data_IF_297788620601
#
_entry.id   IF_297788620601
#
_cell.length_a   1.000
_cell.length_b   1.000
_cell.length_c   1.000
_cell.angle_alpha   90.00
_cell.angle_beta   90.00
_cell.angle_gamma   90.00
#
_symmetry.space_group_name_H-M   'P 1'
#
loop_
_entity.id
_entity.type
_entity.pdbx_description
1 polymer ?
#
# COMPACT_ATOMS: atom_id res chain seq x y z
N UNK A 1 -4.97 -0.67 -6.91
CA UNK A 1 -4.87 -0.45 -8.29
C UNK A 1 -3.99 0.80 -8.80
N UNK A 2 -4.98 2.46 -7.75
CA UNK A 2 -5.05 3.53 -8.44
C UNK A 2 -3.19 4.15 -8.19
N UNK A 3 -3.25 3.62 -7.18
CA UNK A 3 -1.48 3.82 -6.62
C UNK A 3 -0.37 3.45 -7.32
N UNK A 4 -0.66 2.16 -7.86
CA UNK A 4 0.30 1.45 -8.63
C UNK A 4 0.22 2.13 -10.57
N UNK A 5 -1.01 2.70 -11.06
CA UNK A 5 -1.29 2.62 -11.93
C UNK A 5 -0.41 4.37 -12.30
N UNK A 6 -0.82 5.24 -10.78
CA UNK A 6 -0.20 6.75 -11.12
C UNK A 6 1.16 6.76 -11.34
N UNK A 7 2.08 5.59 -10.16
CA UNK A 7 3.36 5.26 -10.38
C UNK A 7 4.01 4.51 -11.58
N UNK A 8 3.13 4.13 -11.98
CA UNK A 8 3.29 3.79 -13.64
C UNK A 8 3.40 4.45 -14.93
N UNK A 9 2.32 5.40 -14.56
CA UNK A 9 2.11 6.69 -15.52
C UNK A 9 3.57 7.60 -15.26
N UNK A 10 4.25 7.79 -13.75
CA UNK A 10 5.15 8.80 -14.06
C UNK A 10 6.43 8.03 -14.55
N UNK A 11 6.72 6.72 -14.23
CA UNK A 11 7.59 6.08 -14.99
C UNK A 11 7.62 5.84 -16.40
N UNK A 12 6.47 5.74 -17.10
CA UNK A 12 6.20 6.22 -18.46
C UNK A 12 6.81 7.87 -18.85
N UNK A 13 6.08 8.45 -17.92
CA UNK A 13 6.99 10.03 -17.98
C UNK A 13 8.00 10.66 -18.14
N UNK A 14 8.72 9.35 -17.31
CA UNK A 14 10.24 9.50 -16.82
C UNK A 14 11.15 8.96 -18.42
N UNK A 15 10.72 7.76 -18.51
CA UNK A 15 11.16 6.72 -19.87
C UNK A 15 11.15 7.54 -21.41
N UNK A 16 10.41 8.73 -21.07
CA UNK A 16 9.75 8.98 -22.47
C UNK A 16 9.40 8.93 -23.79
N UNK A 17 8.63 7.40 -23.31
CA UNK A 17 8.15 6.08 -24.03
C UNK A 17 6.73 7.28 -24.79
N UNK A 18 6.81 6.85 -25.97
CA UNK A 18 5.62 7.04 -26.98
C UNK A 18 4.46 6.91 -26.24
N UNK A 19 3.90 8.41 -26.40
CA UNK A 19 2.19 8.20 -25.99
C UNK A 19 1.26 6.94 -26.14
N UNK A 20 1.58 6.26 -27.85
CA UNK A 20 0.73 5.14 -28.29
C UNK A 20 1.15 3.87 -27.58
N UNK A 21 2.41 3.64 -26.55
CA UNK A 21 2.35 2.92 -25.27
C UNK A 21 1.40 2.81 -24.27
N UNK A 22 1.25 4.05 -23.95
CA UNK A 22 1.13 4.12 -22.75
C UNK A 22 -0.58 3.07 -22.37
N UNK A 23 -1.69 3.20 -23.45
CA UNK A 23 -2.68 2.47 -22.71
C UNK A 23 -2.20 0.89 -22.75
N UNK A 24 -1.19 0.17 -23.33
CA UNK A 24 -0.84 -1.05 -23.43
C UNK A 24 -0.55 -0.89 -21.63
N UNK A 25 0.50 -0.06 -21.48
CA UNK A 25 1.27 0.11 -20.22
C UNK A 25 -0.08 -0.22 -19.05
N UNK A 26 -0.62 0.80 -18.97
CA UNK A 26 -1.94 1.22 -18.24
C UNK A 26 -2.96 -0.22 -18.17
N UNK A 27 -2.86 -0.81 -19.28
CA UNK A 27 -3.63 -2.00 -19.17
C UNK A 27 -2.95 -3.08 -18.77
N UNK A 28 -1.68 -3.43 -19.01
CA UNK A 28 -0.79 -4.79 -18.37
C UNK A 28 -0.76 -3.90 -16.41
N UNK A 29 -0.71 -2.88 -16.23
CA UNK A 29 -0.59 -2.50 -15.09
C UNK A 29 -1.84 -2.86 -13.79
N UNK A 30 -3.05 -2.66 -14.95
CA UNK A 30 -4.59 -2.71 -14.19
C UNK A 30 -4.83 -4.37 -14.25
N UNK A 31 -4.39 -5.48 -15.12
CA UNK A 31 -4.26 -6.48 -14.90
C UNK A 31 -3.15 -7.11 -13.80
N UNK A 32 -1.96 -6.94 -13.91
CA UNK A 32 -1.27 -7.00 -12.85
C UNK A 32 -1.55 -7.01 -11.45
N UNK A 33 -2.25 -5.54 -11.42
CA UNK A 33 -2.25 -4.93 -9.93
C UNK A 33 -3.54 -5.31 -9.40
N UNK A 34 -4.56 -6.18 -10.39
CA UNK A 34 -5.69 -6.49 -10.09
C UNK A 34 -5.68 -8.23 -9.65
N UNK A 35 -4.77 -8.61 -10.12
CA UNK A 35 -4.46 -9.94 -9.47
C UNK A 35 -3.83 -9.51 -7.93
N UNK A 36 -2.74 -8.71 -7.97
CA UNK A 36 -1.70 -8.80 -6.82
C UNK A 36 -2.77 -8.58 -5.67
N UNK A 37 -3.68 -7.63 -5.65
CA UNK A 37 -4.84 -7.40 -4.75
C UNK A 37 -5.43 -8.62 -4.48
N UNK A 38 -6.32 -9.27 -5.54
CA UNK A 38 -6.94 -10.43 -5.28
C UNK A 38 -6.31 -11.59 -4.63
N UNK A 39 -5.48 -11.76 -4.98
CA UNK A 39 -4.75 -13.10 -4.46
C UNK A 39 -4.41 -12.41 -2.52
N UNK A 40 -3.30 -11.71 -2.20
CA UNK A 40 -3.73 -11.27 -0.95
C UNK A 40 -5.42 -11.35 -0.01
N UNK A 41 -6.06 -10.55 -0.86
CA UNK A 41 -7.32 -10.22 -0.08
C UNK A 41 -7.92 -11.82 0.13
N UNK A 42 -7.96 -12.74 -1.05
CA UNK A 42 -8.84 -14.02 -1.35
C UNK A 42 -7.88 -14.86 0.05
N UNK A 43 -6.60 -14.56 -0.16
CA UNK A 43 -5.93 -15.89 1.11
C UNK A 43 -6.37 -15.50 2.31
N UNK A 44 -6.27 -14.08 2.48
CA UNK A 44 -6.30 -13.10 3.82
C UNK A 44 -7.81 -13.37 4.24
N UNK A 45 -8.90 -13.56 3.56
CA UNK A 45 -10.47 -14.06 3.81
C UNK A 45 -10.39 -15.62 3.96
N UNK A 46 -9.97 -16.35 3.73
CA UNK A 46 -9.70 -18.03 3.65
C UNK A 46 -9.01 -18.21 4.78
N UNK A 47 -8.01 -17.70 5.52
CA UNK A 47 -7.50 -17.31 6.48
C UNK A 47 -8.24 -16.70 7.95
N UNK A 48 -9.01 -15.72 7.59
CA UNK A 48 -9.53 -15.17 8.49
C UNK A 48 -11.55 -15.25 8.56
N UNK A 49 -11.84 -16.06 8.22
CA UNK A 49 -13.80 -16.88 8.11
C UNK A 49 -13.86 -16.36 9.50
N UNK A 50 -13.26 -16.86 10.48
CA UNK A 50 -13.78 -16.69 11.80
C UNK A 50 -13.72 -15.57 12.68
N UNK A 51 -12.51 -14.38 12.05
CA UNK A 51 -12.45 -13.09 12.63
C UNK A 51 -13.43 -12.28 11.91
N UNK A 52 -14.15 -12.82 10.70
CA UNK A 52 -14.96 -11.64 9.58
C UNK A 52 -16.26 -12.17 9.34
N UNK A 53 -16.63 -13.02 10.83
CA UNK A 53 -18.00 -13.31 11.06
C UNK A 53 -18.29 -12.37 12.00
N UNK A 54 -17.10 -11.93 12.73
CA UNK A 54 -17.31 -10.83 13.74
C UNK A 54 -17.27 -9.73 12.92
N UNK A 55 -16.62 -8.99 12.50
CA UNK A 55 -15.88 -7.47 12.25
C UNK A 55 -16.57 -7.29 10.56
N UNK A 56 -16.96 -8.17 9.60
CA UNK A 56 -16.75 -8.03 8.67
C UNK A 56 -18.11 -9.40 7.76
N UNK A 57 -19.19 -9.20 8.78
CA UNK A 57 -20.14 -10.48 8.17
C UNK A 57 -20.50 -10.25 6.76
N UNK A 58 -20.56 -9.35 6.36
CA UNK A 58 -20.67 -9.03 4.59
C UNK A 58 -20.16 -9.90 3.86
N UNK A 59 -18.89 -10.40 4.10
CA UNK A 59 -17.48 -11.15 3.23
C UNK A 59 -18.62 -12.71 2.75
N UNK A 60 -18.03 -12.75 0.96
CA UNK A 60 -18.85 -14.04 0.53
C UNK A 60 -18.51 -15.24 1.35
N UNK A 61 -17.33 -15.15 1.56
CA UNK A 61 -16.75 -16.44 2.78
C UNK A 61 -17.54 -16.82 4.19
N UNK A 62 -18.04 -15.76 4.48
CA UNK A 62 -18.56 -15.68 5.69
C UNK A 62 -20.07 -16.19 5.42
N UNK A 63 -20.80 -15.15 4.30
CA UNK A 63 -22.34 -15.50 3.83
C UNK A 63 -22.17 -17.04 3.53
N UNK A 64 -21.44 -17.26 2.92
CA UNK A 64 -21.57 -18.77 1.93
C UNK A 64 -21.71 -18.88 0.77
N UNK A 65 -21.58 -17.29 0.30
CA UNK A 65 -21.84 -16.71 -1.69
C UNK A 65 -20.31 -17.64 -2.02
N UNK A 66 -19.27 -17.82 -1.24
CA UNK A 66 -18.60 -18.85 -1.84
C UNK A 66 -18.05 -19.78 -1.18
N UNK A 67 -18.06 -20.65 -1.10
CA UNK A 67 -17.32 -21.97 -0.75
C UNK A 67 -16.29 -22.19 -0.33
N UNK A 68 -15.10 -22.43 0.97
CA UNK A 68 -13.94 -22.35 1.48
C UNK A 68 -13.19 -23.20 0.30
N UNK A 69 -13.37 -24.52 -0.34
CA UNK A 69 -12.84 -25.37 -1.22
C UNK A 69 -12.72 -24.49 -2.71
N UNK A 70 -13.97 -23.87 -3.30
CA UNK A 70 -13.79 -22.83 -4.39
C UNK A 70 -12.68 -21.84 -4.40
N UNK A 71 -12.61 -20.88 -3.01
CA UNK A 71 -11.91 -20.10 -2.54
C UNK A 71 -10.53 -20.58 -2.98
N UNK A 72 -10.27 -21.38 -2.21
CA UNK A 72 -9.00 -22.02 -2.29
C UNK A 72 -8.33 -22.41 -3.48
N UNK A 73 -8.92 -22.74 -4.43
CA UNK A 73 -8.81 -23.12 -6.19
C UNK A 73 -8.62 -22.00 -6.81
N UNK A 74 -9.44 -21.25 -6.20
CA UNK A 74 -9.56 -19.62 -7.34
C UNK A 74 -8.24 -18.85 -6.43
N UNK A 75 -7.81 -19.05 -5.35
CA UNK A 75 -6.26 -19.02 -4.97
C UNK A 75 -5.04 -18.82 -5.78
N UNK A 76 -5.45 -20.54 -5.99
CA UNK A 76 -4.33 -21.15 -6.37
C UNK A 76 -4.37 -20.59 -8.06
N UNK A 77 -5.17 -20.62 -8.83
CA UNK A 77 -5.54 -20.34 -10.37
C UNK A 77 -4.75 -18.98 -10.23
N UNK A 78 -5.82 -17.85 -9.75
CA UNK A 78 -5.07 -16.30 -9.47
C UNK A 78 -4.08 -16.36 -9.14
N UNK A 79 -3.08 -17.08 -8.00
CA UNK A 79 -1.68 -16.81 -7.80
C UNK A 79 -0.51 -17.65 -8.91
N UNK A 80 -0.88 -18.69 -10.08
CA UNK A 80 -0.34 -18.97 -10.98
C UNK A 80 -0.07 -18.02 -11.96
N UNK A 81 -1.71 -17.31 -12.59
CA UNK A 81 -2.07 -16.32 -13.36
C UNK A 81 -1.49 -14.53 -12.67
N UNK A 82 -0.66 -14.49 -11.83
CA UNK A 82 -0.39 -13.62 -11.14
C UNK A 82 1.53 -13.64 -11.54
N UNK A 83 2.03 -14.86 -11.53
CA UNK A 83 3.31 -14.99 -11.79
C UNK A 83 3.32 -15.38 -13.34
N UNK A 84 2.63 -16.06 -13.63
CA UNK A 84 2.54 -15.75 -15.28
C UNK A 84 2.51 -14.44 -15.55
N UNK A 85 1.60 -13.75 -15.65
CA UNK A 85 1.46 -12.45 -16.20
C UNK A 85 3.15 -11.45 -15.14
N UNK A 86 3.48 -12.04 -14.18
CA UNK A 86 4.62 -11.28 -13.94
C UNK A 86 6.38 -11.34 -14.28
N UNK A 87 6.00 -12.99 -15.20
CA UNK A 87 6.88 -13.54 -16.02
C UNK A 87 6.92 -12.59 -17.17
N UNK A 88 5.58 -12.80 -18.06
CA UNK A 88 5.34 -12.37 -19.28
C UNK A 88 5.36 -11.12 -19.32
N UNK A 89 5.54 -10.20 -18.08
CA UNK A 89 6.02 -8.66 -18.07
C UNK A 89 7.33 -8.07 -17.93
N UNK A 90 8.19 -9.22 -17.19
CA UNK A 90 9.02 -9.13 -16.93
C UNK A 90 9.40 -8.60 -15.42
N UNK A 91 8.43 -8.93 -14.56
CA UNK A 91 8.33 -8.42 -13.14
C UNK A 91 7.93 -9.32 -12.27
N UNK A 92 8.81 -10.62 -12.62
CA UNK A 92 8.50 -12.04 -11.61
C UNK A 92 9.07 -11.67 -10.17
N UNK A 93 10.07 -11.25 -9.67
CA UNK A 93 10.83 -11.07 -8.97
C UNK A 93 9.87 -10.27 -7.76
N UNK A 94 8.99 -9.43 -8.49
CA UNK A 94 8.05 -8.62 -7.51
C UNK A 94 6.77 -9.10 -7.36
N UNK A 95 6.06 -10.19 -8.33
CA UNK A 95 5.28 -11.10 -7.52
C UNK A 95 5.87 -12.50 -7.01
N UNK A 96 7.23 -12.82 -7.04
CA UNK A 96 7.65 -14.06 -6.07
C UNK A 96 7.55 -12.94 -4.50
N UNK A 97 7.84 -11.49 -4.47
CA UNK A 97 8.27 -11.04 -3.17
C UNK A 97 6.77 -11.04 -2.59
N UNK A 98 5.67 -10.15 -3.37
CA UNK A 98 4.40 -10.19 -2.53
C UNK A 98 3.43 -11.58 -2.49
N UNK A 99 4.01 -13.02 -3.32
CA UNK A 99 3.62 -14.05 -2.79
C UNK A 99 4.10 -14.43 -1.65
N UNK A 100 5.47 -14.18 -1.45
CA UNK A 100 6.18 -14.45 0.22
C UNK A 100 5.71 -13.75 1.04
N UNK A 101 5.38 -12.36 0.73
CA UNK A 101 5.07 -11.00 1.68
C UNK A 101 3.76 -11.80 2.15
N UNK A 102 2.62 -11.82 1.70
CA UNK A 102 1.58 -12.15 1.91
C UNK A 102 1.17 -14.10 2.57
N UNK A 103 1.58 -14.74 1.57
CA UNK A 103 1.89 -15.81 2.78
C UNK A 103 2.40 -15.80 4.43
N UNK A 104 3.62 -15.07 3.84
CA UNK A 104 4.02 -15.08 5.84
C UNK A 104 3.20 -14.04 6.46
N UNK A 105 2.47 -13.38 5.87
CA UNK A 105 1.38 -12.88 6.49
C UNK A 105 0.11 -13.48 7.38
N UNK A 106 -0.41 -14.04 6.49
CA UNK A 106 -1.84 -14.74 6.05
C UNK A 106 -1.84 -15.98 7.23
N UNK A 107 -0.48 -16.82 6.36
CA UNK A 107 -0.46 -18.70 6.77
C UNK A 107 0.79 -18.66 7.76
N UNK A 108 1.61 -17.99 8.02
CA UNK A 108 3.04 -17.91 8.88
C UNK A 108 2.57 -16.92 10.08
N UNK A 109 1.23 -16.72 10.27
CA UNK A 109 1.15 -15.64 11.62
C UNK A 109 1.78 -14.26 11.43
N UNK A 110 2.49 -13.80 10.34
CA UNK A 110 3.26 -12.58 10.69
C UNK A 110 1.85 -11.60 10.94
N UNK A 111 0.50 -11.27 10.11
CA UNK A 111 0.11 -10.66 10.70
C UNK A 111 -0.80 -10.25 12.29
N UNK A 112 0.00 -11.85 13.07
CA UNK A 112 -0.50 -11.38 14.79
C UNK A 112 0.75 -10.81 15.16
N UNK A 113 1.56 -10.97 14.63
CA UNK A 113 2.80 -9.93 15.62
C UNK A 113 3.00 -8.34 14.88
N UNK A 114 3.34 -7.18 15.17
CA UNK A 114 3.45 -5.42 15.15
C UNK A 114 4.57 -5.92 13.94
N UNK A 115 5.65 -6.31 13.88
CA UNK A 115 6.84 -6.02 13.21
C UNK A 115 6.61 -7.23 11.59
N UNK A 116 5.85 -8.33 11.72
CA UNK A 116 5.30 -9.77 10.68
C UNK A 116 4.10 -8.89 10.27
N UNK A 117 3.59 -7.81 10.41
CA UNK A 117 2.40 -7.32 9.81
C UNK A 117 3.46 -6.09 8.90
N UNK A 118 4.09 -5.59 9.48
CA UNK A 118 4.25 -4.14 9.20
C UNK A 118 5.88 -4.59 7.86
N UNK A 119 6.59 -5.47 8.29
CA UNK A 119 7.17 -6.14 7.61
C UNK A 119 6.69 -6.56 6.02
N UNK A 120 5.71 -7.26 6.05
CA UNK A 120 4.75 -8.03 4.74
C UNK A 120 4.15 -6.65 4.23
N UNK A 121 3.73 -5.67 5.03
CA UNK A 121 3.41 -4.48 4.52
C UNK A 121 4.05 -3.56 3.38
N UNK A 122 5.42 -3.55 4.17
CA UNK A 122 6.46 -2.87 3.38
C UNK A 122 7.04 -3.59 2.15
N UNK A 123 6.78 -4.70 2.30
CA UNK A 123 7.65 -5.61 1.14
C UNK A 123 6.95 -5.79 0.06
N UNK A 124 5.60 -5.47 0.71
CA UNK A 124 4.08 -5.10 -0.54
C UNK A 124 4.16 -4.09 -1.61
N UNK A 125 4.86 -3.47 -0.74
CA UNK A 125 5.22 -1.54 -1.13
C UNK A 125 6.05 -1.99 -1.97
N UNK A 126 7.08 -2.15 -1.85
CA UNK A 126 8.51 -1.97 -2.55
C UNK A 126 7.78 -3.20 -3.88
N UNK A 127 7.60 -4.01 -3.15
CA UNK A 127 7.19 -4.97 -4.62
C UNK A 127 6.03 -4.28 -5.37
N UNK A 128 4.93 -3.60 -5.11
CA UNK A 128 3.99 -2.91 -6.03
C UNK A 128 4.83 -1.68 -6.86
N UNK A 129 5.84 -0.86 -6.30
CA UNK A 129 6.10 0.30 -6.23
C UNK A 129 7.19 -0.21 -7.74
N UNK A 130 8.06 -0.86 -7.35
CA UNK A 130 9.06 -1.62 -8.19
C UNK A 130 8.50 -2.39 -9.42
N UNK A 131 7.44 -3.25 -9.12
CA UNK A 131 6.71 -3.76 -10.67
C UNK A 131 5.67 -2.47 -11.49
N UNK A 132 5.37 -1.41 -10.50
CA UNK A 132 4.81 -0.56 -11.55
C UNK A 132 5.86 0.54 -12.48
N UNK A 133 7.02 0.90 -12.05
CA UNK A 133 7.86 0.80 -12.11
C UNK A 133 9.08 -0.08 -13.74
N UNK A 134 9.33 -1.10 -13.42
CA UNK A 134 9.29 -1.92 -14.38
C UNK A 134 9.02 -2.49 -15.25
N UNK A 135 7.25 -2.44 -15.28
CA UNK A 135 6.31 -2.49 -16.14
C UNK A 135 6.67 -1.65 -17.72
N UNK A 136 7.70 -0.52 -16.84
CA UNK A 136 7.95 0.70 -18.39
C UNK A 136 9.65 0.61 -18.23
N UNK A 137 10.22 0.58 -17.60
CA UNK A 137 11.44 0.26 -17.80
C UNK A 137 12.64 0.10 -16.56
N UNK A 138 13.56 -0.24 -16.65
CA UNK A 138 14.90 -0.65 -15.36
C UNK A 138 14.82 0.16 -14.34
N UNK A 139 14.90 -0.46 -13.41
CA UNK A 139 14.95 0.24 -12.10
C UNK A 139 16.35 1.07 -12.03
N UNK A 140 16.08 2.40 -12.00
CA UNK A 140 17.39 2.81 -11.51
C UNK A 140 17.49 3.91 -10.33
N UNK A 141 18.59 4.76 -10.29
CA UNK A 141 18.56 5.27 -8.72
C UNK A 141 17.62 5.89 -8.33
N UNK A 142 16.90 6.88 -9.27
CA UNK A 142 15.59 7.80 -9.64
C UNK A 142 14.43 6.81 -8.76
N UNK A 143 14.23 5.80 -9.59
CA UNK A 143 12.88 4.75 -8.91
C UNK A 143 13.31 4.37 -7.94
N UNK A 144 14.45 3.60 -7.46
CA UNK A 144 14.79 3.26 -5.91
C UNK A 144 14.25 4.32 -4.96
N UNK A 145 14.91 5.81 -5.52
CA UNK A 145 14.57 6.71 -4.31
C UNK A 145 13.39 7.15 -3.84
N UNK A 146 12.42 6.93 -5.19
CA UNK A 146 10.94 6.82 -4.69
C UNK A 146 10.54 5.68 -4.06
N UNK A 147 10.83 4.45 -3.97
CA UNK A 147 10.42 3.82 -3.59
C UNK A 147 10.52 3.49 -2.12
N UNK A 148 12.18 3.43 -1.77
CA UNK A 148 12.30 3.77 -0.13
C UNK A 148 11.91 4.63 0.44
N UNK A 149 12.31 5.96 -0.32
CA UNK A 149 11.44 7.27 0.60
C UNK A 149 10.15 6.85 0.99
N UNK A 150 8.85 6.04 0.27
CA UNK A 150 7.83 5.86 0.73
C UNK A 150 7.68 4.48 1.53
N UNK A 151 8.52 3.73 1.29
CA UNK A 151 8.63 2.28 1.65
C UNK A 151 8.73 2.13 3.10
N UNK A 152 9.73 2.65 2.86
CA UNK A 152 10.56 2.24 4.53
C UNK A 152 9.87 3.53 5.62
N UNK A 153 9.31 4.75 5.54
CA UNK A 153 8.77 5.10 6.34
C UNK A 153 7.18 4.44 6.62
N UNK A 154 6.84 3.73 5.53
CA UNK A 154 5.43 2.97 5.65
C UNK A 154 5.89 1.34 6.82
N UNK A 155 6.55 1.52 7.01
CA UNK A 155 6.69 0.32 7.83
C UNK A 155 6.55 1.32 9.18
N UNK A 156 6.67 1.82 10.00
CA UNK A 156 5.27 2.75 10.89
C UNK A 156 4.29 3.19 10.50
N UNK A 157 4.19 4.14 9.54
CA UNK A 157 2.89 4.48 9.33
C UNK A 157 1.94 3.91 8.90
N UNK A 158 2.42 2.14 8.50
CA UNK A 158 0.79 1.43 8.36
C UNK A 158 0.43 1.39 9.56
N UNK A 159 1.06 1.62 11.06
CA UNK A 159 0.26 0.92 11.99
C UNK A 159 -0.66 1.98 12.47
N UNK A 160 -0.87 3.03 11.84
CA UNK A 160 -1.98 4.00 11.59
C UNK A 160 -3.45 3.19 11.67
N UNK A 161 -3.36 2.26 11.13
CA UNK A 161 -4.85 1.28 10.50
C UNK A 161 -5.29 0.93 12.21
N UNK A 162 -4.28 0.38 13.04
CA UNK A 162 -4.15 -0.63 14.64
C UNK A 162 -5.49 0.35 14.95
N UNK A 163 -5.76 1.67 15.06
CA UNK A 163 -6.63 2.33 15.80
C UNK A 163 -8.16 2.06 15.19
N UNK A 164 -8.29 2.01 14.69
CA UNK A 164 -9.43 1.89 13.77
C UNK A 164 -10.02 0.36 13.92
N UNK A 165 -9.02 -0.50 14.02
CA UNK A 165 -9.27 -1.82 13.93
C UNK A 165 -9.04 -2.54 15.39
N UNK A 166 -8.88 -1.65 16.36
CA UNK A 166 -8.74 -1.96 17.90
C UNK A 166 -9.28 -3.37 19.06
N UNK A 167 -10.64 -3.80 18.47
CA UNK A 167 -11.50 -4.40 18.74
C UNK A 167 -11.63 -5.47 18.31
N UNK A 168 -11.03 -5.80 17.11
CA UNK A 168 -10.98 -6.81 16.25
C UNK A 168 -9.61 -7.13 16.42
N UNK A 169 -8.43 -6.40 16.59
CA UNK A 169 -7.24 -6.91 16.40
C UNK A 169 -6.95 -7.72 18.04
N UNK A 170 -8.16 -7.40 19.00
CA UNK A 170 -8.07 -7.26 20.59
C UNK A 170 -8.84 -8.58 20.33
N UNK A 171 -9.75 -9.36 19.56
CA UNK A 171 -10.56 -10.24 19.37
C UNK A 171 -9.89 -11.58 18.89
N UNK A 172 -9.09 -11.16 18.18
CA UNK A 172 -7.97 -12.36 17.39
C UNK A 172 -6.39 -12.09 18.04
N UNK A 173 -6.34 -11.87 19.01
CA UNK A 173 -5.03 -11.74 20.14
C UNK A 173 -3.54 -11.01 19.12
N UNK A 174 -4.31 -10.37 18.64
CA UNK A 174 -2.84 -9.71 17.55
C UNK A 174 -2.22 -8.56 18.58
N UNK A 175 -1.14 -8.57 18.36
CA UNK A 175 0.14 -7.69 19.07
C UNK A 175 0.53 -6.16 18.32
N UNK A 176 -0.93 -5.37 18.62
CA UNK A 176 -0.59 -4.37 17.58
C UNK A 176 -0.03 -2.84 18.37
N UNK A 177 0.98 -2.08 17.85
CA UNK A 177 0.98 -0.58 18.38
C UNK A 177 0.44 -0.37 19.21
N UNK A 178 -0.55 0.03 19.24
CA UNK A 178 -1.75 0.53 20.18
C UNK A 178 -2.10 -0.36 21.67
N UNK A 179 -1.50 -1.96 21.14
CA UNK A 179 -1.52 -2.92 22.24
C UNK A 179 -0.09 -2.48 23.04
N UNK A 180 0.93 -2.84 22.50
CA UNK A 180 2.07 -2.83 22.86
C UNK A 180 2.72 -1.15 23.30
N UNK A 181 1.69 0.34 22.86
CA UNK A 181 2.47 1.54 23.57
C UNK A 181 1.37 1.93 24.43
N UNK A 182 0.07 1.37 24.14
CA UNK A 182 -1.03 2.15 24.64
C UNK A 182 -1.80 3.17 23.84
N UNK A 183 -2.77 3.85 24.04
CA UNK A 183 -3.47 4.35 23.33
C UNK A 183 -2.48 6.10 22.95
N UNK A 184 -2.66 6.43 23.90
CA UNK A 184 -1.98 8.06 24.24
C UNK A 184 -0.61 7.98 23.09
N UNK A 185 0.52 7.12 23.75
CA UNK A 185 1.36 7.26 23.27
C UNK A 185 1.64 6.38 21.71
N UNK A 186 0.99 5.86 21.31
CA UNK A 186 0.80 5.68 20.24
C UNK A 186 0.23 6.75 19.46
N UNK A 187 -0.83 7.27 19.54
CA UNK A 187 -1.39 8.56 18.76
C UNK A 187 -0.18 9.98 18.69
N UNK A 188 0.48 9.87 19.71
CA UNK A 188 1.82 10.60 19.95
C UNK A 188 2.59 10.39 18.80
N UNK A 189 3.14 9.31 18.94
CA UNK A 189 4.42 8.47 18.04
C UNK A 189 3.70 8.63 16.29
N UNK A 190 2.37 8.35 16.34
CA UNK A 190 1.96 8.51 15.43
C UNK A 190 1.30 10.27 14.33
N UNK A 191 1.51 11.22 15.25
CA UNK A 191 0.88 12.28 14.82
C UNK A 191 2.71 12.92 14.43
N UNK A 192 3.77 12.27 15.35
CA UNK A 192 4.90 12.92 15.18
C UNK A 192 5.17 12.35 14.18
N UNK A 193 5.21 11.38 13.39
CA UNK A 193 5.58 10.43 12.50
C UNK A 193 4.73 11.12 11.04
N UNK A 194 3.26 11.81 11.29
CA UNK A 194 2.58 12.32 10.54
C UNK A 194 3.30 13.84 10.07
N UNK A 195 3.38 14.62 11.08
CA UNK A 195 4.20 15.70 11.08
C UNK A 195 5.47 15.92 10.32
N UNK A 196 6.64 15.12 10.55
CA UNK A 196 7.77 14.97 9.83
C UNK A 196 7.73 14.34 8.80
N UNK A 197 6.95 13.44 8.39
CA UNK A 197 7.32 12.49 7.27
C UNK A 197 7.08 13.83 5.70
N UNK A 198 6.30 14.90 5.52
CA UNK A 198 6.13 15.71 4.61
C UNK A 198 7.68 16.28 4.46
N UNK A 199 8.03 16.89 5.11
CA UNK A 199 9.81 17.22 5.28
C UNK A 199 10.98 16.33 5.04
N UNK A 200 10.27 15.24 5.14
CA UNK A 200 11.22 14.26 4.47
C UNK A 200 10.97 14.10 3.02
N UNK A 201 10.17 13.81 2.37
CA UNK A 201 9.38 13.86 1.13
C UNK A 201 9.83 15.11 0.49
N UNK A 202 9.78 16.41 1.23
CA UNK A 202 10.55 17.59 0.61
C UNK A 202 12.22 17.77 0.25
N UNK A 203 12.68 17.13 1.51
CA UNK A 203 13.97 16.89 1.46
C UNK A 203 14.70 16.18 0.18
N UNK A 204 13.81 14.84 0.04
CA UNK A 204 14.49 13.66 -0.65
C UNK A 204 13.91 13.84 -1.98
N UNK A 205 12.87 13.96 -2.77
CA UNK A 205 12.14 14.30 -3.35
C UNK A 205 12.02 15.57 -4.55
N UNK A 206 11.53 16.70 -3.49
CA UNK A 206 10.88 18.06 -3.93
C UNK A 206 12.00 19.50 -3.97
N UNK A 207 12.74 19.42 -3.24
CA UNK A 207 13.87 20.65 -2.81
C UNK A 207 14.43 21.12 -4.38
N UNK A 208 14.37 20.36 -5.24
CA UNK A 208 14.29 20.82 -6.78
C UNK A 208 13.26 21.21 -7.44
N UNK A 209 12.05 20.87 -7.36
CA UNK A 209 10.74 20.50 -7.95
C UNK A 209 10.66 21.65 -8.64
N UNK A 210 9.52 21.57 -9.78
CA UNK A 210 8.60 22.51 -10.68
C UNK A 210 7.69 23.04 -9.71
N UNK A 211 7.13 24.40 -10.49
CA UNK A 211 5.85 24.82 -9.99
C UNK A 211 4.69 23.72 -9.32
N UNK A 212 4.42 22.42 -10.95
CA UNK A 212 3.46 21.81 -10.51
C UNK A 212 3.56 20.61 -9.26
N UNK A 213 5.00 20.25 -9.32
CA UNK A 213 5.21 19.37 -8.19
C UNK A 213 5.28 20.07 -6.26
N UNK A 214 5.93 21.51 -6.48
CA UNK A 214 5.73 22.05 -5.50
C UNK A 214 4.20 22.08 -4.74
N UNK A 215 3.32 22.12 -5.86
CA UNK A 215 1.72 21.96 -5.23
C UNK A 215 1.47 21.02 -4.98
N UNK A 216 1.75 19.76 -5.79
CA UNK A 216 1.58 18.68 -4.89
C UNK A 216 2.22 18.65 -3.29
N UNK A 217 3.25 18.85 -3.75
CA UNK A 217 4.05 18.61 -1.96
C UNK A 217 3.40 19.56 -0.93
N UNK A 218 2.79 20.45 -1.49
CA UNK A 218 2.08 21.43 -0.25
C UNK A 218 0.52 20.96 0.01
N UNK A 219 0.24 19.98 -1.08
CA UNK A 219 -0.89 19.00 -1.11
C UNK A 219 -0.69 18.12 0.25
N UNK A 220 0.04 17.08 -0.41
CA UNK A 220 1.03 16.21 0.90
C UNK A 220 1.02 16.75 2.31
N UNK A 221 1.42 18.08 2.02
CA UNK A 221 2.14 18.73 3.53
C UNK A 221 0.73 18.64 4.52
N UNK A 222 0.34 19.44 3.57
CA UNK A 222 -1.45 19.27 3.99
C UNK A 222 -2.07 18.38 4.77
N UNK A 223 -2.58 17.42 3.75
CA UNK A 223 -2.71 16.43 3.96
C UNK A 223 -1.94 15.62 5.24
N UNK A 224 -0.88 15.37 5.39
CA UNK A 224 -0.17 14.76 6.42
C UNK A 224 -0.59 15.59 7.86
N UNK A 225 -0.59 17.23 7.87
CA UNK A 225 -0.88 17.78 9.07
C UNK A 225 -2.15 17.83 9.34
N UNK A 226 -3.06 17.54 8.60
CA UNK A 226 -4.37 16.83 8.78
C UNK A 226 -4.71 15.79 9.53
N UNK A 227 -4.16 14.56 9.03
CA UNK A 227 -3.94 13.54 9.78
C UNK A 227 -3.21 13.99 11.28
N UNK A 228 -1.77 14.09 10.96
CA UNK A 228 -1.47 14.31 12.48
C UNK A 228 -2.51 15.03 13.67
N UNK A 229 -2.86 16.13 13.15
CA UNK A 229 -3.92 17.01 13.95
C UNK A 229 -5.29 15.98 14.28
N UNK A 230 -5.91 15.50 13.33
CA UNK A 230 -7.09 13.86 13.55
C UNK A 230 -6.15 13.32 14.89
N UNK A 231 -5.21 12.60 14.69
CA UNK A 231 -4.84 11.46 14.97
C UNK A 231 -4.96 12.02 16.79
N UNK A 232 -4.28 13.35 17.40
CA UNK A 232 -4.26 13.53 18.31
C UNK A 232 -5.99 14.64 18.87
N UNK A 233 -6.86 15.24 18.23
CA UNK A 233 -7.99 15.38 18.41
C UNK A 233 -9.01 14.96 18.46
N UNK A 234 -9.08 13.87 17.65
CA UNK A 234 -10.10 12.92 17.32
C UNK A 234 -9.65 11.66 17.88
N UNK A 235 -11.05 10.88 18.52
CA UNK A 235 -10.66 9.56 18.55
C UNK A 235 -12.30 8.90 18.38
N UNK A 236 -11.90 7.45 18.20
CA UNK A 236 -13.37 6.66 17.70
C UNK A 236 -13.50 5.86 16.60
N UNK A 237 -13.82 5.06 16.85
CA UNK A 237 -13.26 3.81 15.23
C UNK A 237 -13.99 4.54 14.21
N UNK A 238 -15.19 5.16 14.19
CA UNK A 238 -15.42 6.47 12.96
C UNK A 238 -14.33 7.10 12.44
N UNK A 239 -13.80 8.17 13.25
CA UNK A 239 -12.99 9.32 13.14
C UNK A 239 -11.54 8.78 13.11
N UNK A 240 -11.27 7.47 13.41
CA UNK A 240 -9.89 6.59 12.99
C UNK A 240 -9.83 6.16 11.61
N UNK A 241 -10.88 5.15 10.98
CA UNK A 241 -11.46 4.92 10.03
C UNK A 241 -11.48 6.32 8.74
N UNK A 242 -12.09 7.62 8.79
CA UNK A 242 -11.87 8.58 8.19
C UNK A 242 -10.19 8.98 7.94
N UNK A 243 -9.64 8.86 9.05
CA UNK A 243 -8.08 9.48 9.41
C UNK A 243 -7.19 8.69 8.35
N UNK A 244 -7.39 7.08 8.30
CA UNK A 244 -6.74 5.93 7.61
C UNK A 244 -6.97 6.30 5.87
N UNK A 245 -8.37 6.43 5.81
CA UNK A 245 -8.60 7.14 4.61
C UNK A 245 -7.87 8.16 3.86
N UNK A 246 -7.87 9.08 4.65
CA UNK A 246 -6.91 10.10 4.32
C UNK A 246 -5.91 10.03 4.12
N UNK A 247 -5.40 9.26 4.79
CA UNK A 247 -3.87 8.54 4.87
C UNK A 247 -3.65 7.65 3.32
N UNK A 248 -4.81 6.91 2.85
CA UNK A 248 -4.57 6.21 1.50
C UNK A 248 -4.52 7.32 0.69
N UNK A 249 -5.52 8.69 1.02
CA UNK A 249 -5.82 9.86 -0.22
C UNK A 249 -3.96 9.83 0.15
N UNK A 250 -3.70 10.56 0.49
CA UNK A 250 -2.40 11.08 0.91
C UNK A 250 -1.10 10.50 -0.17
N UNK A 251 -1.17 8.69 0.54
CA UNK A 251 -0.41 7.94 -0.51
C UNK A 251 -0.65 8.28 -1.73
N UNK A 252 -2.14 8.02 -2.50
CA UNK A 252 -2.02 8.11 -4.11
C UNK A 252 -1.40 9.48 -4.35
N UNK A 253 -1.60 10.84 -3.61
CA UNK A 253 -1.60 11.88 -3.80
C UNK A 253 -0.11 12.12 -4.07
N UNK A 254 1.06 12.18 -2.98
CA UNK A 254 2.25 11.49 -3.36
C UNK A 254 2.80 10.45 -4.20
N UNK A 255 2.17 8.78 -4.67
CA UNK A 255 2.14 9.05 -5.91
C UNK A 255 1.93 9.68 -7.65
N UNK A 256 0.80 10.24 -7.11
CA UNK A 256 0.87 11.65 -8.30
C UNK A 256 1.58 12.45 -8.66
N UNK A 257 1.67 13.27 -7.80
CA UNK A 257 3.19 13.75 -7.50
C UNK A 257 4.29 13.47 -8.22
N UNK A 258 4.80 12.24 -8.61
CA UNK A 258 5.74 11.45 -9.56
C UNK A 258 5.82 11.91 -10.84
N UNK A 259 4.61 12.14 -10.94
CA UNK A 259 4.07 12.55 -12.28
C UNK A 259 4.64 14.18 -12.94
N UNK A 260 4.30 14.72 -12.68
CA UNK A 260 4.97 16.54 -12.84
C UNK A 260 6.39 15.93 -12.75
N UNK A 261 7.16 15.32 -11.48
CA UNK A 261 8.51 15.53 -10.61
C UNK A 261 9.16 15.13 -11.61
N UNK A 262 8.68 13.81 -12.24
CA UNK A 262 10.02 13.13 -13.44
C UNK A 262 9.26 12.80 -14.75
N UNK A 263 8.43 13.98 -14.50
CA UNK A 263 8.16 13.89 -16.50
C UNK A 263 9.12 14.91 -16.78
N UNK A 264 9.96 14.13 -18.25
CA UNK A 264 10.73 14.83 -18.84
C UNK A 264 10.54 14.81 -20.12
N UNK A 265 9.12 14.80 -20.42
CA UNK A 265 8.59 14.76 -22.05
C UNK A 265 9.08 16.70 -22.32
N UNK A 266 9.69 16.80 -23.31
CA UNK A 266 9.74 17.63 -24.08
C UNK A 266 8.70 18.62 -24.79
#
# INVERSE_FOLDING_TARGET
MVPATLFTTAAWGYDGADVSRLPVLLAAAVVYFALYIYTFDLSNQLTGIEEDRLNKPHRPLVTGLVTPAGARTRLIVATVAFLVTGAATGVLEWALLWTAAWYFHNHMGGARRLWGKNLAMTAGTIAQLSAAWQLVTPLDSTAWRWILVIAVPLTLLVSLQDFRDLHGDHANRRRTLVMILGEPASRALMCACFAVYPALLYVVLYRHADLATTLCAIVVAILSEAIAVRILRLSGRRADNRTYVLYTLCYCVILASAIPALWHGG
#
